data_IF_053317199289
#
_entry.id   IF_053317199289
#
_cell.length_a   1.000
_cell.length_b   1.000
_cell.length_c   1.000
_cell.angle_alpha   90.00
_cell.angle_beta   90.00
_cell.angle_gamma   90.00
#
_symmetry.space_group_name_H-M   'P 1'
#
loop_
_entity.id
_entity.type
_entity.pdbx_description
1 polymer ?
#
# COMPACT_ATOMS: atom_id res chain seq x y z
N UNK A 1 -13.16 7.85 2.81
CA UNK A 1 -13.34 6.56 3.75
C UNK A 1 -12.85 6.82 5.08
N UNK A 2 -12.90 5.92 5.71
CA UNK A 2 -13.11 5.93 7.13
C UNK A 2 -11.45 4.73 7.26
N UNK A 3 -10.72 5.53 8.06
CA UNK A 3 -9.47 5.11 8.31
C UNK A 3 -9.82 3.78 10.18
N UNK A 4 -9.21 3.01 10.52
CA UNK A 4 -9.27 2.87 12.13
C UNK A 4 -8.44 1.47 12.08
N UNK A 5 -7.41 1.69 13.20
CA UNK A 5 -5.91 1.07 13.53
C UNK A 5 -6.40 -0.21 15.01
N UNK A 6 -6.15 -0.97 14.61
CA UNK A 6 -6.65 -2.65 15.30
C UNK A 6 -5.14 -2.97 15.78
N UNK A 7 -5.18 -2.68 17.23
CA UNK A 7 -3.84 -3.67 17.91
C UNK A 7 -3.77 -4.85 17.77
N UNK A 8 -2.53 -5.32 17.56
CA UNK A 8 -2.78 -6.63 17.61
C UNK A 8 -1.58 -7.10 18.04
N UNK A 9 -1.02 -8.19 18.46
CA UNK A 9 0.50 -9.25 18.92
C UNK A 9 1.67 -8.95 18.23
N UNK A 10 1.55 -8.24 16.90
CA UNK A 10 2.10 -8.15 15.97
C UNK A 10 2.45 -6.90 15.31
N UNK A 11 2.21 -5.89 15.77
CA UNK A 11 1.69 -4.41 15.12
C UNK A 11 0.23 -3.93 15.12
N UNK A 12 -0.20 -3.02 13.97
CA UNK A 12 -1.32 -2.51 14.17
C UNK A 12 -2.32 -2.83 13.08
N UNK A 13 -3.27 -3.46 12.60
CA UNK A 13 -3.80 -3.39 11.48
C UNK A 13 -4.80 -2.13 10.45
N UNK A 14 -4.42 -1.72 9.87
CA UNK A 14 -5.15 -0.96 9.15
C UNK A 14 -6.11 -1.40 8.72
N UNK A 15 -7.48 -0.97 8.80
CA UNK A 15 -8.81 -1.25 8.37
C UNK A 15 -9.01 0.20 7.51
N UNK A 16 -10.02 0.25 6.76
CA UNK A 16 -10.04 1.36 5.35
C UNK A 16 -11.50 0.83 5.29
N UNK A 17 -12.31 1.56 5.92
CA UNK A 17 -14.38 1.09 6.08
C UNK A 17 -14.27 -0.33 6.41
N UNK A 18 -13.43 -0.69 7.55
CA UNK A 18 -13.93 -1.89 7.34
C UNK A 18 -13.18 -3.62 7.25
N UNK A 19 -12.56 -2.76 6.22
CA UNK A 19 -11.40 -3.59 5.37
C UNK A 19 -10.02 -3.85 5.72
N UNK A 20 -9.02 -4.99 5.97
CA UNK A 20 -7.74 -5.10 6.41
C UNK A 20 -7.42 -4.35 4.84
N UNK A 21 -6.65 -3.56 4.78
CA UNK A 21 -5.47 -2.99 3.53
C UNK A 21 -3.92 -2.93 3.71
N UNK A 22 -3.79 -3.27 5.48
CA UNK A 22 -2.73 -3.72 5.40
C UNK A 22 -1.95 -3.30 6.65
N UNK A 23 -0.81 -3.12 7.31
CA UNK A 23 -0.34 -3.04 8.82
C UNK A 23 0.80 -1.78 9.30
N UNK A 24 0.84 -1.50 10.62
CA UNK A 24 2.00 -0.87 10.87
C UNK A 24 2.80 -1.83 12.09
N UNK A 25 3.73 -1.47 11.62
CA UNK A 25 4.81 -2.20 12.38
C UNK A 25 6.25 -1.47 13.02
N UNK A 26 6.34 -0.89 13.99
CA UNK A 26 7.42 0.38 14.20
C UNK A 26 6.73 1.57 13.38
N UNK A 27 8.11 1.73 12.37
CA UNK A 27 7.77 3.11 11.59
C UNK A 27 7.48 2.70 10.03
N UNK A 28 7.31 1.39 9.79
CA UNK A 28 7.00 0.77 8.94
C UNK A 28 5.98 0.35 8.69
N UNK A 29 4.86 1.18 7.26
CA UNK A 29 3.62 0.81 6.89
C UNK A 29 3.45 0.40 5.69
N UNK A 30 3.08 -1.44 6.25
CA UNK A 30 2.71 -1.86 4.93
C UNK A 30 1.47 -1.67 4.54
N UNK A 31 1.27 -2.00 3.35
CA UNK A 31 0.01 -1.45 2.70
C UNK A 31 -0.39 -2.63 1.11
N UNK A 32 -1.51 -3.80 1.43
CA UNK A 32 -1.41 -4.67 -0.05
C UNK A 32 -2.22 -3.84 -0.38
N UNK A 33 -1.70 -3.44 -1.88
CA UNK A 33 -2.49 -2.89 -2.93
C UNK A 33 -2.03 -3.67 -4.14
N UNK A 34 -3.13 -4.04 -5.03
CA UNK A 34 -2.99 -4.67 -6.42
C UNK A 34 -3.51 -3.51 -7.51
N UNK A 35 -2.63 -3.33 -8.12
CA UNK A 35 -2.75 -2.44 -9.08
C UNK A 35 -1.76 -2.68 -10.85
N UNK A 36 -2.86 -3.05 -12.01
CA UNK A 36 -1.94 -3.40 -12.91
C UNK A 36 -1.07 -2.22 -13.89
N UNK A 37 -0.04 -2.72 -14.18
CA UNK A 37 0.53 -1.60 -14.94
C UNK A 37 1.93 -0.41 -14.01
N UNK A 38 1.52 -1.09 -12.71
CA UNK A 38 2.37 -0.59 -11.69
C UNK A 38 3.41 -1.46 -11.09
N UNK A 39 4.72 -0.88 -10.97
CA UNK A 39 5.49 0.81 -10.79
C UNK A 39 6.05 0.62 -12.23
N UNK A 40 5.47 1.34 -13.03
CA UNK A 40 6.22 1.94 -14.13
C UNK A 40 7.73 2.08 -14.53
N UNK A 41 8.53 2.35 -13.55
CA UNK A 41 9.83 2.69 -13.24
C UNK A 41 10.24 2.39 -12.09
N UNK A 42 11.76 1.71 -11.93
CA UNK A 42 12.30 1.10 -10.91
C UNK A 42 13.50 0.28 -11.47
N UNK A 43 14.28 -0.13 -10.36
CA UNK A 43 14.73 -1.39 -10.00
C UNK A 43 14.44 -2.47 -10.24
N UNK A 44 15.20 -3.20 -11.08
CA UNK A 44 14.96 -4.64 -11.67
C UNK A 44 15.65 -5.47 -11.19
N UNK A 45 14.99 -6.53 -10.21
CA UNK A 45 15.75 -7.80 -10.08
C UNK A 45 15.30 -9.64 -10.78
N UNK A 46 16.16 -9.97 -11.56
CA UNK A 46 15.71 -10.96 -12.36
C UNK A 46 15.36 -11.96 -11.29
N UNK A 47 14.23 -13.09 -11.33
CA UNK A 47 13.97 -14.26 -10.35
C UNK A 47 13.91 -15.33 -11.41
N UNK A 48 13.99 -14.97 -12.78
CA UNK A 48 14.47 -16.20 -13.88
C UNK A 48 13.00 -16.77 -14.56
N UNK A 49 12.66 -17.90 -14.19
CA UNK A 49 11.60 -18.14 -14.78
C UNK A 49 9.82 -17.44 -14.21
N UNK A 50 10.61 -17.19 -12.83
CA UNK A 50 9.00 -16.45 -11.70
C UNK A 50 9.17 -14.85 -12.70
N UNK A 51 9.99 -14.41 -13.73
CA UNK A 51 9.53 -13.21 -14.19
C UNK A 51 11.15 -12.13 -13.12
N UNK A 52 10.19 -11.06 -12.83
CA UNK A 52 11.27 -9.98 -11.86
C UNK A 52 10.55 -9.02 -10.95
N UNK A 53 10.99 -9.09 -9.98
CA UNK A 53 10.92 -7.95 -9.34
C UNK A 53 11.33 -6.78 -9.69
N UNK A 54 10.00 -5.52 -9.73
CA UNK A 54 10.09 -3.92 -9.13
C UNK A 54 10.13 -3.53 -8.20
N UNK A 55 10.97 -2.59 -7.89
CA UNK A 55 11.45 -1.67 -6.62
C UNK A 55 11.36 -0.16 -7.26
N UNK A 56 11.01 0.55 -7.03
CA UNK A 56 10.97 1.97 -6.70
C UNK A 56 10.72 2.23 -5.64
N UNK A 57 11.76 3.92 -5.33
CA UNK A 57 11.38 4.15 -3.70
C UNK A 57 11.57 6.00 -4.09
N UNK A 58 10.17 6.03 -3.64
CA UNK A 58 9.80 7.93 -4.09
C UNK A 58 9.81 8.33 -2.32
N UNK A 59 10.17 9.79 -2.38
CA UNK A 59 9.68 10.63 -0.98
C UNK A 59 8.03 10.93 -1.37
N UNK A 60 7.72 11.02 -0.46
CA UNK A 60 6.21 10.96 0.31
C UNK A 60 6.02 12.05 1.58
N UNK A 61 5.96 13.37 1.14
CA UNK A 61 6.33 14.45 2.45
C UNK A 61 7.26 13.94 3.77
N UNK A 62 8.40 13.60 2.71
CA UNK A 62 9.37 13.71 4.11
C UNK A 62 9.66 12.11 4.40
N UNK A 63 9.17 11.37 4.04
CA UNK A 63 8.82 9.82 4.18
C UNK A 63 9.10 8.82 2.78
N UNK A 64 10.10 7.93 2.82
CA UNK A 64 10.10 7.38 1.85
C UNK A 64 8.61 6.31 1.61
N UNK A 65 8.49 6.10 0.09
CA UNK A 65 7.75 5.47 -0.43
C UNK A 65 8.16 3.74 -1.04
N UNK A 66 8.16 2.79 -0.78
CA UNK A 66 8.83 1.60 -1.36
C UNK A 66 7.50 1.24 -1.86
N UNK A 67 7.68 1.05 -3.29
CA UNK A 67 6.55 0.73 -4.67
C UNK A 67 7.16 -0.74 -4.92
N UNK A 68 6.51 -1.98 -4.69
CA UNK A 68 7.33 -3.10 -5.01
C UNK A 68 6.03 -3.87 -5.95
N UNK A 69 6.38 -4.22 -6.92
CA UNK A 69 5.67 -5.27 -7.99
C UNK A 69 6.54 -6.22 -8.56
N UNK A 70 5.98 -7.10 -9.22
CA UNK A 70 6.16 -7.95 -9.63
C UNK A 70 5.69 -8.11 -12.03
N UNK A 71 6.75 -8.67 -12.19
CA UNK A 71 6.67 -8.24 -13.56
C UNK A 71 6.43 -10.02 -14.29
N UNK A 72 5.51 -10.92 -14.85
CA UNK A 72 5.74 -12.21 -15.79
C UNK A 72 4.85 -11.99 -16.92
N UNK A 73 5.24 -13.26 -17.62
CA UNK A 73 4.74 -12.91 -19.27
C UNK A 73 4.62 -11.72 -19.85
N UNK A 74 5.33 -10.21 -19.21
CA UNK A 74 4.16 -9.36 -20.02
C UNK A 74 3.67 -8.55 -19.28
N UNK A 75 2.94 -9.07 -17.82
CA UNK A 75 2.01 -8.46 -17.44
C UNK A 75 2.99 -7.72 -15.95
N UNK A 76 2.33 -6.68 -15.79
CA UNK A 76 3.12 -5.84 -14.26
C UNK A 76 1.91 -5.55 -13.18
N UNK A 77 2.35 -6.04 -12.30
CA UNK A 77 1.35 -5.52 -11.35
C UNK A 77 2.25 -5.35 -9.90
N UNK A 78 1.51 -3.83 -9.06
CA UNK A 78 1.78 -3.61 -7.82
C UNK A 78 1.29 -4.62 -6.78
N UNK A 79 2.09 -5.11 -6.15
CA UNK A 79 1.93 -6.23 -4.99
C UNK A 79 1.88 -5.52 -3.95
N UNK A 80 2.65 -4.87 -3.37
CA UNK A 80 3.03 -4.00 -2.20
C UNK A 80 2.97 -2.95 -2.06
N UNK A 81 2.97 -2.05 -1.11
CA UNK A 81 4.11 -0.33 -0.67
C UNK A 81 4.24 -0.71 0.53
N UNK A 82 5.15 -0.01 0.80
CA UNK A 82 5.86 -0.17 2.09
C UNK A 82 6.16 1.66 2.57
N UNK A 83 5.50 2.34 3.62
CA UNK A 83 6.03 3.72 3.88
C UNK A 83 6.67 3.01 4.95
N UNK A 84 7.88 3.83 4.98
CA UNK A 84 8.78 3.81 6.02
C UNK A 84 8.95 5.69 6.71
N UNK A 85 8.14 5.84 7.71
CA UNK A 85 7.66 6.92 8.08
C UNK A 85 9.14 7.44 9.03
N UNK A 86 8.95 8.70 8.91
CA UNK A 86 10.15 9.62 9.64
C UNK A 86 9.83 10.54 10.62
N UNK A 87 10.21 9.92 11.36
CA UNK A 87 9.97 10.59 13.27
C UNK A 87 8.27 10.31 13.33
N UNK A 88 7.47 10.58 14.26
CA UNK A 88 6.49 10.03 14.93
C UNK A 88 5.12 11.33 14.04
N UNK A 89 4.50 10.11 13.41
CA UNK A 89 3.17 10.83 12.65
C UNK A 89 1.84 10.80 13.44
N UNK A 90 1.17 11.84 13.49
CA UNK A 90 -0.02 11.96 14.10
C UNK A 90 -1.08 11.07 13.14
N UNK A 91 -2.10 10.27 13.94
CA UNK A 91 -3.03 9.17 13.64
C UNK A 91 -3.84 9.70 12.56
N UNK A 92 -4.18 11.14 12.70
CA UNK A 92 -4.76 11.69 11.14
C UNK A 92 -4.49 11.70 10.55
N UNK A 93 -3.28 12.33 10.21
CA UNK A 93 -2.18 12.29 9.04
C UNK A 93 -1.46 11.34 8.35
N UNK A 94 -1.66 9.72 9.39
CA UNK A 94 -0.77 9.01 8.95
C UNK A 94 -2.59 8.32 8.06
N UNK A 95 -3.95 8.44 8.94
CA UNK A 95 -4.36 7.62 7.96
C UNK A 95 -5.03 8.64 6.90
N UNK A 96 -4.99 9.78 6.93
CA UNK A 96 -4.74 10.72 5.37
C UNK A 96 -3.73 10.29 3.93
N UNK A 97 -2.29 10.02 4.65
CA UNK A 97 -1.55 9.55 3.56
C UNK A 97 -2.18 7.91 3.15
N UNK A 98 -2.79 7.32 4.22
CA UNK A 98 -3.08 5.54 3.77
C UNK A 98 -4.08 6.13 2.67
N UNK A 99 -5.30 6.65 3.18
CA UNK A 99 -6.63 7.07 1.85
C UNK A 99 -6.02 7.64 0.99
N UNK A 100 -4.74 8.51 1.12
CA UNK A 100 -4.01 9.14 -0.26
C UNK A 100 -3.51 7.78 -1.04
N UNK A 101 -2.67 7.24 -0.49
CA UNK A 101 -2.07 5.57 -1.10
C UNK A 101 -3.07 4.68 -1.86
N UNK A 102 -4.04 4.36 -0.52
CA UNK A 102 -4.95 3.41 -1.45
C UNK A 102 -5.30 4.24 -2.81
N UNK A 103 -6.27 5.30 -2.68
CA UNK A 103 -6.95 6.03 -4.01
C UNK A 103 -6.14 5.81 -4.89
N UNK A 104 -4.98 6.23 -4.80
CA UNK A 104 -3.81 6.22 -5.88
C UNK A 104 -3.69 5.09 -6.21
N UNK A 105 -3.06 3.77 -5.70
CA UNK A 105 -2.54 2.45 -6.21
C UNK A 105 -2.98 1.18 -6.10
N UNK A 106 -4.68 1.55 -5.47
CA UNK A 106 -5.34 0.32 -5.64
C UNK A 106 -6.27 0.28 -6.79
N UNK A 107 -6.50 -0.79 -7.39
CA UNK A 107 -7.42 -1.24 -8.73
C UNK A 107 -8.49 -0.35 -8.27
N UNK A 108 -9.41 0.17 -9.13
CA UNK A 108 -10.76 0.62 -9.03
C UNK A 108 -11.75 -0.25 -8.74
N UNK A 109 -11.44 -1.38 -9.25
CA UNK A 109 -12.35 -2.47 -9.07
C UNK A 109 -12.74 -2.85 -6.66
N UNK A 110 -11.60 -3.25 -6.58
CA UNK A 110 -11.05 -3.04 -5.33
C UNK A 110 -11.46 -2.11 -4.42
N UNK A 111 -10.74 -0.75 -4.69
CA UNK A 111 -11.41 0.81 -4.29
C UNK A 111 -12.86 0.84 -3.96
N UNK A 112 -13.56 0.46 -5.72
CA UNK A 112 -14.75 0.43 -5.31
C UNK A 112 -15.91 -0.60 -4.09
N UNK A 113 -15.18 -1.47 -3.78
CA UNK A 113 -15.45 -2.56 -3.17
C UNK A 113 -15.03 -2.02 -1.52
N UNK A 114 -14.18 -1.61 -1.46
CA UNK A 114 -13.73 -0.86 -0.19
C UNK A 114 -14.72 0.77 0.20
N UNK A 115 -15.10 1.37 -0.80
CA UNK A 115 -15.66 2.38 -0.64
C UNK A 115 -17.23 2.05 -0.64
N UNK A 116 -17.73 0.95 -1.05
CA UNK A 116 -19.29 0.87 -0.69
C UNK A 116 -19.32 -0.18 0.53
N UNK A 117 -18.63 -0.17 1.69
CA UNK A 117 -18.70 -1.14 2.92
C UNK A 117 -18.76 0.84 3.58
N UNK A 118 -18.33 1.39 3.63
CA UNK A 118 -18.48 2.48 4.05
C UNK A 118 -19.75 3.23 4.12
N UNK A 119 -20.24 2.66 2.97
CA UNK A 119 -22.13 3.53 3.19
C UNK A 119 -22.60 2.79 3.84
N UNK A 120 -22.59 1.46 4.33
CA UNK A 120 -23.45 0.78 4.87
C UNK A 120 -23.92 0.85 6.10
N UNK A 121 -23.46 2.17 7.38
CA UNK A 121 -23.86 2.14 8.18
C UNK A 121 -24.77 3.40 8.81
#
# INVERSE_FOLDING_TARGET
MRVEFKETEWGRVVLVNGVEVGRVVGNVVSLDVYSPQYPWEGDRLDLGWAGSLIYSSINLSGHIMELIGHEHDGVRELVSIRIILNGEVPEGDLASMIIDVVTRYMDKGLLNLIESRGTGA
#
